data_IF_482625316188
#
_entry.id   IF_482625316188
#
_cell.length_a   1.000
_cell.length_b   1.000
_cell.length_c   1.000
_cell.angle_alpha   90.00
_cell.angle_beta   90.00
_cell.angle_gamma   90.00
#
_symmetry.space_group_name_H-M   'P 1'
#
loop_
_entity.id
_entity.type
_entity.pdbx_description
1 polymer ?
#
# COMPACT_ATOMS: atom_id res chain seq x y z
N UNK A 1 8.64 -7.26 17.99
CA UNK A 1 7.11 -7.18 17.17
C UNK A 1 6.80 -5.62 17.69
N UNK A 2 6.90 -4.26 16.92
CA UNK A 2 6.58 -3.01 17.93
C UNK A 2 4.78 -3.54 17.90
N UNK A 3 4.32 -3.16 18.84
CA UNK A 3 2.89 -3.52 19.22
C UNK A 3 2.39 -2.12 19.75
N UNK A 4 1.07 -1.80 19.52
CA UNK A 4 0.08 -0.49 20.58
C UNK A 4 -1.14 -1.32 20.52
N UNK A 5 -0.96 -1.59 22.39
CA UNK A 5 -2.13 -2.42 22.73
C UNK A 5 -3.07 -1.17 23.37
N UNK A 6 -4.44 -0.62 22.85
CA UNK A 6 -5.78 -0.17 23.66
C UNK A 6 -6.51 -1.78 24.36
N UNK A 7 -5.98 -1.18 25.75
CA UNK A 7 -6.84 -1.91 26.43
C UNK A 7 -8.62 -2.07 26.60
N UNK A 8 -8.98 -3.13 26.69
CA UNK A 8 -10.43 -3.07 26.70
C UNK A 8 -10.97 -3.12 27.76
N UNK A 9 -11.88 -1.92 27.43
CA UNK A 9 -12.72 -1.31 28.63
C UNK A 9 -14.04 -2.31 28.85
N UNK A 10 -14.83 -1.86 30.02
CA UNK A 10 -16.02 -2.19 29.67
C UNK A 10 -16.82 -1.93 28.43
N UNK A 11 -17.10 -1.09 27.89
CA UNK A 11 -17.46 -0.59 26.46
C UNK A 11 -16.63 -0.31 25.26
N UNK A 12 -15.58 -1.62 25.27
CA UNK A 12 -15.23 -1.72 24.29
C UNK A 12 -13.54 -2.66 24.10
N UNK A 13 -13.69 -3.31 22.82
CA UNK A 13 -12.84 -4.53 22.83
C UNK A 13 -11.70 -4.10 22.94
N UNK A 14 -10.60 -5.29 23.13
CA UNK A 14 -9.05 -4.98 23.05
C UNK A 14 -8.74 -4.29 21.14
N UNK A 15 -8.03 -3.59 21.62
CA UNK A 15 -6.99 -3.05 20.01
C UNK A 15 -6.08 -3.32 20.08
N UNK A 16 -5.56 -3.51 18.91
CA UNK A 16 -3.71 -3.63 18.58
C UNK A 16 -3.30 -3.23 17.31
N UNK A 17 -2.30 -2.42 17.36
CA UNK A 17 -1.81 -2.02 16.47
C UNK A 17 -0.96 -2.51 16.07
N UNK A 18 -0.33 -3.09 14.41
CA UNK A 18 1.03 -3.89 14.60
C UNK A 18 1.65 -3.10 13.24
N UNK A 19 2.75 -3.06 13.58
CA UNK A 19 3.77 -2.78 12.73
C UNK A 19 4.12 -3.22 11.31
N UNK A 20 3.52 -3.78 10.33
CA UNK A 20 3.44 -4.57 9.24
C UNK A 20 4.62 -4.72 8.53
N UNK A 21 5.67 -3.94 8.63
CA UNK A 21 6.85 -3.39 8.56
C UNK A 21 7.92 -4.30 9.10
N UNK A 22 7.65 -5.04 10.32
CA UNK A 22 8.08 -5.83 11.32
C UNK A 22 7.65 -7.25 10.82
N UNK A 23 7.35 -7.30 9.79
CA UNK A 23 6.73 -9.21 9.03
C UNK A 23 7.10 -8.96 7.65
N UNK A 24 7.33 -7.58 7.22
CA UNK A 24 7.60 -7.47 5.77
C UNK A 24 8.46 -6.23 4.93
N UNK A 25 9.89 -6.20 5.72
CA UNK A 25 10.35 -4.97 5.73
C UNK A 25 11.16 -4.65 4.31
N UNK A 26 10.16 -4.29 3.71
CA UNK A 26 9.97 -4.02 2.32
C UNK A 26 9.34 -2.65 1.47
N UNK A 27 9.69 -1.99 0.85
CA UNK A 27 8.71 -1.14 0.31
C UNK A 27 6.56 -1.46 -0.30
N UNK A 28 6.06 -1.45 -0.33
CA UNK A 28 4.64 -1.76 -0.51
C UNK A 28 4.94 -2.19 -1.66
N UNK A 29 5.20 -1.31 -2.81
CA UNK A 29 5.09 -1.85 -4.49
C UNK A 29 5.95 -2.97 -4.36
N UNK A 30 6.94 -2.94 -3.66
CA UNK A 30 8.01 -4.32 -3.79
C UNK A 30 6.81 -5.10 -3.07
N UNK A 31 5.87 -5.57 -2.09
CA UNK A 31 5.33 -6.66 -1.90
C UNK A 31 4.52 -7.20 -3.20
N UNK A 32 4.30 -6.24 -4.36
CA UNK A 32 3.30 -6.80 -5.63
C UNK A 32 4.23 -7.86 -6.37
N UNK A 33 5.40 -8.09 -6.32
CA UNK A 33 5.78 -9.28 -7.30
C UNK A 33 5.86 -10.12 -6.24
N UNK A 34 6.69 -10.03 -5.24
CA UNK A 34 7.23 -10.45 -4.24
C UNK A 34 6.21 -12.12 -3.66
N UNK A 35 4.83 -11.11 -4.09
CA UNK A 35 3.93 -12.64 -3.16
C UNK A 35 2.86 -13.06 -4.51
N UNK A 36 3.47 -12.27 -5.63
CA UNK A 36 2.46 -12.47 -6.98
C UNK A 36 1.21 -11.97 -6.73
N UNK A 37 1.12 -10.75 -6.00
CA UNK A 37 -0.67 -10.54 -6.07
C UNK A 37 -1.17 -9.66 -7.31
N UNK A 38 -2.34 -9.77 -7.67
CA UNK A 38 -3.37 -9.65 -8.71
C UNK A 38 -4.24 -8.26 -8.37
N UNK A 39 -2.99 -7.40 -8.51
CA UNK A 39 -3.35 -5.77 -8.24
C UNK A 39 -3.05 -4.86 -8.99
N UNK A 40 -4.16 -3.37 -9.06
CA UNK A 40 -4.05 -3.09 -9.92
C UNK A 40 -3.13 -1.74 -9.48
N UNK A 41 -1.60 -1.53 -10.59
CA UNK A 41 -0.42 -0.80 -10.31
C UNK A 41 -0.93 0.71 -10.92
N UNK A 42 -1.16 1.23 -9.60
CA UNK A 42 -1.36 2.60 -9.97
C UNK A 42 0.06 3.67 -9.87
N UNK A 43 0.80 4.34 -11.16
CA UNK A 43 1.34 4.05 -11.35
C UNK A 43 2.58 5.80 -10.46
N UNK A 44 1.81 6.49 -10.37
CA UNK A 44 1.93 7.75 -9.87
C UNK A 44 1.06 8.50 -8.81
N UNK A 45 1.36 9.36 -7.70
CA UNK A 45 0.83 10.44 -7.40
C UNK A 45 1.54 11.47 -6.73
N UNK A 46 0.70 12.64 -6.39
CA UNK A 46 1.43 14.38 -6.40
C UNK A 46 1.32 14.34 -5.44
N UNK A 47 2.40 13.84 -4.31
CA UNK A 47 2.04 14.57 -2.93
C UNK A 47 2.14 15.59 -2.58
N UNK A 48 3.39 16.18 -3.02
CA UNK A 48 3.12 18.03 -2.57
C UNK A 48 2.06 18.38 -2.73
N UNK A 49 1.09 17.93 -3.98
CA UNK A 49 -0.57 18.43 -4.20
C UNK A 49 -1.79 17.95 -2.76
N UNK A 50 -0.88 16.99 -1.88
CA UNK A 50 -1.82 16.84 -1.05
C UNK A 50 -1.84 17.78 0.56
N UNK A 51 -2.46 19.16 0.38
CA UNK A 51 -2.71 20.28 0.68
C UNK A 51 -4.18 20.69 1.06
N UNK A 52 -4.62 21.63 2.01
CA UNK A 52 -5.57 22.28 1.73
C UNK A 52 -6.38 23.15 1.39
N UNK A 53 -5.32 23.57 0.44
CA UNK A 53 -5.79 24.62 -0.51
C UNK A 53 -6.03 23.95 -1.92
N UNK A 54 -5.74 22.81 -1.99
CA UNK A 54 -5.91 21.69 -3.41
C UNK A 54 -7.45 21.33 -3.21
N UNK A 55 -7.94 20.64 -1.57
CA UNK A 55 -9.45 20.29 -1.45
C UNK A 55 -10.16 20.42 -2.16
N UNK A 56 -10.92 19.96 -2.60
CA UNK A 56 -12.64 20.13 -3.47
C UNK A 56 -12.10 20.96 -4.61
N UNK A 57 -11.17 21.37 -5.36
CA UNK A 57 -10.04 21.75 -6.19
C UNK A 57 -10.22 21.10 -7.91
N UNK A 58 -10.99 20.96 -8.63
CA UNK A 58 -10.31 20.56 -10.10
C UNK A 58 -9.76 21.41 -11.06
N UNK A 59 -8.83 20.49 -10.99
CA UNK A 59 -7.38 20.99 -11.68
C UNK A 59 -7.38 21.18 -13.26
N UNK A 60 -7.37 21.70 -14.33
CA UNK A 60 -7.61 21.32 -15.56
C UNK A 60 -6.18 20.61 -16.40
N UNK A 61 -5.60 20.31 -15.55
CA UNK A 61 -4.75 19.71 -15.78
C UNK A 61 -3.67 18.99 -14.71
N UNK A 62 -2.93 17.91 -14.88
CA UNK A 62 -2.00 17.48 -13.73
C UNK A 62 -1.23 17.86 -12.87
N UNK A 63 -1.04 17.99 -11.67
CA UNK A 63 -0.58 18.33 -11.18
C UNK A 63 1.03 18.95 -11.57
N UNK A 64 2.08 19.57 -11.03
CA UNK A 64 3.35 20.05 -11.75
C UNK A 64 3.93 18.64 -11.42
N UNK A 65 5.23 18.45 -12.39
CA UNK A 65 6.37 17.19 -11.40
C UNK A 65 6.85 16.94 -10.45
N UNK A 66 7.07 18.72 -10.26
CA UNK A 66 7.26 18.23 -8.84
C UNK A 66 6.89 18.20 -7.70
N UNK A 67 5.78 18.14 -8.12
CA UNK A 67 4.93 17.36 -7.05
C UNK A 67 4.95 15.99 -6.85
N UNK A 68 5.05 15.78 -7.52
CA UNK A 68 5.64 13.78 -7.39
C UNK A 68 6.64 13.72 -6.55
N UNK A 69 7.20 14.11 -6.04
CA UNK A 69 9.14 14.68 -5.75
C UNK A 69 9.84 13.76 -6.65
N UNK A 70 9.64 13.87 -8.08
CA UNK A 70 10.41 13.23 -9.04
C UNK A 70 11.86 13.20 -8.99
N UNK A 71 12.55 14.26 -8.32
CA UNK A 71 14.08 14.68 -7.83
C UNK A 71 14.32 13.01 -7.06
N UNK A 72 13.49 12.82 -6.17
CA UNK A 72 14.21 11.76 -5.47
C UNK A 72 13.47 10.49 -5.90
N UNK A 73 13.31 9.95 -7.05
CA UNK A 73 12.99 8.99 -7.85
C UNK A 73 14.57 8.42 -8.13
N UNK A 74 14.46 6.85 -8.28
CA UNK A 74 15.85 6.49 -8.95
C UNK A 74 15.29 6.24 -10.24
N UNK A 75 16.36 6.08 -11.35
CA UNK A 75 16.80 6.63 -12.40
C UNK A 75 15.63 5.91 -13.57
N UNK A 76 15.22 4.54 -13.21
CA UNK A 76 14.22 3.36 -13.67
C UNK A 76 13.37 4.11 -13.77
N UNK A 77 12.78 4.55 -12.48
CA UNK A 77 11.54 4.63 -12.16
C UNK A 77 11.33 6.36 -12.02
N UNK A 78 12.48 7.26 -12.43
CA UNK A 78 12.13 8.53 -13.15
C UNK A 78 11.83 8.30 -14.91
N UNK A 79 12.43 7.57 -15.13
CA UNK A 79 12.29 6.85 -16.98
C UNK A 79 10.59 7.14 -17.26
N UNK A 80 10.03 5.73 -15.85
CA UNK A 80 8.67 5.57 -16.04
C UNK A 80 7.58 6.51 -16.07
N UNK A 81 8.21 7.60 -15.03
CA UNK A 81 7.10 8.73 -14.64
C UNK A 81 7.62 9.59 -15.62
N UNK A 82 8.75 9.90 -16.44
CA UNK A 82 8.52 11.08 -17.14
C UNK A 82 7.93 10.67 -18.79
N UNK A 83 7.50 9.39 -18.83
CA UNK A 83 6.98 9.42 -20.32
C UNK A 83 5.52 8.79 -19.86
N UNK A 84 5.12 8.71 -18.66
CA UNK A 84 3.57 8.65 -18.02
C UNK A 84 3.16 10.00 -17.80
N UNK A 85 3.97 10.96 -17.20
CA UNK A 85 3.40 12.29 -17.77
C UNK A 85 3.39 13.29 -18.51
N UNK A 86 4.46 12.99 -19.52
CA UNK A 86 4.55 13.28 -21.06
C UNK A 86 3.05 12.76 -21.93
N UNK A 87 2.43 11.92 -20.98
CA UNK A 87 1.01 11.49 -21.91
C UNK A 87 -0.30 11.70 -21.46
N UNK A 88 0.44 12.34 -19.82
CA UNK A 88 -1.00 12.23 -19.66
C UNK A 88 -1.10 13.85 -18.44
N UNK A 89 -0.16 14.52 -18.81
CA UNK A 89 0.08 15.72 -18.01
C UNK A 89 -1.16 17.02 -18.56
N UNK A 90 -2.26 17.04 -19.64
CA UNK A 90 -3.21 17.98 -20.18
C UNK A 90 -4.40 16.91 -19.38
N UNK A 91 -4.27 16.11 -18.97
CA UNK A 91 -5.29 15.69 -18.20
C UNK A 91 -6.13 16.00 -17.03
N UNK A 92 -7.73 15.67 -16.66
CA UNK A 92 -7.80 16.83 -15.92
C UNK A 92 -7.19 15.84 -14.69
N UNK A 93 -7.71 16.90 -13.36
CA UNK A 93 -6.81 16.26 -11.89
C UNK A 93 -7.91 16.63 -11.01
N UNK A 94 -8.41 15.86 -10.24
CA UNK A 94 -9.16 16.10 -9.15
C UNK A 94 -8.43 15.39 -8.06
N UNK A 95 -8.14 16.03 -6.98
CA UNK A 95 -7.59 15.43 -5.66
C UNK A 95 -8.20 15.14 -4.47
N UNK A 96 -9.48 14.95 -4.69
CA UNK A 96 -9.68 13.94 -3.97
C UNK A 96 -10.25 12.39 -4.17
N UNK A 97 -10.76 12.60 -5.76
CA UNK A 97 -10.92 11.31 -5.96
C UNK A 97 -9.28 10.15 -5.98
N UNK A 98 -8.34 11.33 -6.51
CA UNK A 98 -7.13 10.73 -6.79
C UNK A 98 -6.50 10.06 -5.33
N UNK A 99 -6.69 10.62 -4.06
CA UNK A 99 -5.80 10.22 -3.08
C UNK A 99 -6.94 9.31 -2.17
N UNK A 100 -8.20 9.02 -2.82
CA UNK A 100 -9.31 8.07 -2.08
C UNK A 100 -8.73 6.89 -3.27
N UNK A 101 -8.58 7.12 -4.10
CA UNK A 101 -8.21 5.43 -5.11
C UNK A 101 -6.38 5.47 -4.55
N UNK A 102 -5.71 6.15 -4.18
CA UNK A 102 -4.55 5.88 -4.30
C UNK A 102 -4.29 5.33 -2.43
N UNK A 103 -5.09 5.86 -1.65
CA UNK A 103 -5.09 5.17 -0.27
C UNK A 103 -6.23 3.94 -0.26
N UNK A 104 -7.04 3.45 -0.84
CA UNK A 104 -7.67 2.57 -1.13
C UNK A 104 -6.54 1.05 -1.94
N UNK A 105 -6.13 1.29 -2.63
CA UNK A 105 -4.86 0.75 -3.38
C UNK A 105 -4.06 0.23 -2.58
N UNK A 106 -3.29 1.24 -1.78
CA UNK A 106 -2.24 0.88 -0.99
C UNK A 106 -2.54 0.12 0.40
N UNK A 107 -4.11 0.16 1.27
CA UNK A 107 -4.53 -0.57 1.87
C UNK A 107 -5.13 -2.03 0.92
N UNK A 108 -5.39 -2.27 -0.47
CA UNK A 108 -5.79 -3.07 -0.69
C UNK A 108 -4.20 -4.09 -1.07
N UNK A 109 -3.10 -3.08 -1.52
CA UNK A 109 -1.44 -4.33 -1.39
C UNK A 109 -1.42 -4.71 -0.27
N UNK A 110 -1.45 -3.99 0.82
CA UNK A 110 -1.13 -4.48 2.08
C UNK A 110 -1.79 -5.51 2.51
N UNK A 111 -2.81 -5.19 2.41
CA UNK A 111 -4.39 -6.81 2.64
C UNK A 111 -3.83 -7.47 2.58
N UNK A 112 -3.54 -7.58 0.81
CA UNK A 112 -3.56 -9.21 0.12
C UNK A 112 -1.84 -9.61 0.61
N UNK A 113 -1.00 -8.45 0.30
CA UNK A 113 0.13 -9.25 1.26
C UNK A 113 0.12 -9.71 2.08
N UNK A 114 -0.22 -9.26 3.75
CA UNK A 114 -0.59 -9.89 4.64
C UNK A 114 -1.01 -11.42 4.70
N UNK A 115 -2.51 -11.25 3.97
CA UNK A 115 -3.08 -12.50 3.47
C UNK A 115 -2.42 -13.40 3.00
N UNK A 116 -1.31 -13.85 1.86
CA UNK A 116 -0.65 -14.23 1.30
C UNK A 116 0.86 -14.42 2.10
N UNK A 117 1.19 -13.58 2.92
CA UNK A 117 2.56 -13.75 3.70
C UNK A 117 1.96 -14.90 5.05
N UNK A 118 0.76 -15.12 5.56
CA UNK A 118 0.30 -15.74 6.42
C UNK A 118 0.12 -17.20 6.15
N UNK A 119 0.03 -17.10 4.75
CA UNK A 119 -0.67 -18.20 4.72
C UNK A 119 0.78 -19.45 3.87
N UNK A 120 1.89 -18.42 3.55
CA UNK A 120 3.15 -19.48 3.19
C UNK A 120 3.59 -19.29 4.39
N UNK A 121 3.24 -18.41 5.48
CA UNK A 121 4.19 -18.51 6.85
C UNK A 121 3.72 -19.91 7.30
N UNK A 122 1.66 -19.73 7.37
CA UNK A 122 1.51 -21.33 7.73
C UNK A 122 1.72 -22.92 6.78
N UNK A 123 2.32 -22.62 5.58
CA UNK A 123 2.40 -23.63 5.04
C UNK A 123 4.00 -24.31 5.35
N UNK A 124 4.70 -22.90 4.99
CA UNK A 124 6.55 -23.94 5.67
C UNK A 124 6.77 -24.14 7.48
N UNK A 125 5.64 -23.68 8.51
CA UNK A 125 5.46 -24.06 9.79
C UNK A 125 4.47 -25.21 9.90
N UNK A 126 4.42 -25.74 8.88
CA UNK A 126 3.24 -26.91 9.10
C UNK A 126 4.69 -27.98 9.05
N UNK A 127 4.50 -28.82 10.75
CA UNK A 127 5.25 -30.25 11.08
C UNK A 127 4.72 -31.17 10.65
N UNK A 128 5.54 -31.79 9.26
CA UNK A 128 5.38 -33.23 9.39
C UNK A 128 5.45 -34.09 10.66
N UNK A 129 4.15 -34.41 11.18
CA UNK A 129 4.21 -36.09 11.51
C UNK A 129 2.96 -35.34 12.65
N UNK A 130 1.74 -34.72 12.66
CA UNK A 130 0.46 -35.19 13.33
C UNK A 130 -0.36 -36.39 12.81
N UNK A 131 0.33 -37.40 13.24
CA UNK A 131 -0.74 -38.45 12.63
C UNK A 131 -2.34 -38.30 13.70
N UNK A 132 -3.00 -38.45 13.55
CA UNK A 132 -4.57 -37.95 14.34
C UNK A 132 -4.31 -39.17 15.02
N UNK A 133 -4.16 -39.13 16.69
CA UNK A 133 -4.43 -40.16 17.39
C UNK A 133 -5.64 -39.57 17.85
N UNK A 134 -6.57 -40.69 17.49
CA UNK A 134 -7.89 -40.99 17.84
C UNK A 134 -7.64 -41.91 19.39
N UNK A 135 -7.66 -41.04 20.44
CA UNK A 135 -8.18 -41.22 21.46
C UNK A 135 -9.33 -42.88 21.26
N UNK A 136 -9.68 -43.71 22.15
CA UNK A 136 -10.84 -44.31 22.19
C UNK A 136 -12.33 -43.93 22.76
#
# INVERSE_FOLDING_TARGET
>A
MYEMKIQKTSHSSELIFRDSFNLMPMALAGLIPAFGLEVEEKPFFPYLSNCPTNYGIRMQTLPPKEDYLCGGMKPSKRREFDAWYEQHQNDSFFLNEALASYCMNDVDILMSALIKFRAEFYNVSKREGQEVINYP
#
